data_IF_050336839461
#
_entry.id   IF_050336839461
#
_cell.length_a   1.000
_cell.length_b   1.000
_cell.length_c   1.000
_cell.angle_alpha   90.00
_cell.angle_beta   90.00
_cell.angle_gamma   90.00
#
_symmetry.space_group_name_H-M   'P 1'
#
loop_
_entity.id
_entity.type
_entity.pdbx_description
1 polymer ?
#
# COMPACT_ATOMS: atom_id res chain seq x y z
N UNK A 1 49.92 12.14 -69.08
CA UNK A 1 48.45 12.60 -68.29
C UNK A 1 47.52 11.81 -68.05
N UNK A 2 47.33 11.41 -66.68
CA UNK A 2 46.43 10.54 -66.23
C UNK A 2 46.68 10.70 -64.78
N UNK A 3 44.96 11.07 -64.34
CA UNK A 3 44.73 11.77 -62.74
C UNK A 3 45.08 11.06 -61.47
N UNK A 4 45.53 11.38 -60.91
CA UNK A 4 45.49 10.52 -59.63
C UNK A 4 43.96 10.88 -58.55
N UNK A 5 43.07 10.26 -58.60
CA UNK A 5 42.19 10.35 -57.81
C UNK A 5 42.17 10.68 -56.34
N UNK A 6 41.81 11.73 -55.45
CA UNK A 6 41.88 12.02 -54.15
C UNK A 6 40.67 11.28 -53.69
N UNK A 7 40.70 10.21 -52.78
CA UNK A 7 39.85 9.86 -51.57
C UNK A 7 38.98 10.35 -50.75
N UNK A 8 38.28 11.11 -50.43
CA UNK A 8 37.51 11.67 -49.48
C UNK A 8 37.06 10.61 -49.03
N UNK A 9 37.30 10.62 -47.24
CA UNK A 9 36.85 9.86 -46.10
C UNK A 9 36.40 10.92 -45.48
N UNK A 10 34.75 10.67 -44.99
CA UNK A 10 33.85 11.25 -44.13
C UNK A 10 34.29 11.00 -42.89
N UNK A 11 34.25 12.25 -42.53
CA UNK A 11 34.01 12.14 -41.03
C UNK A 11 32.87 11.92 -40.39
N UNK A 12 33.13 10.68 -40.17
CA UNK A 12 31.77 10.22 -38.76
C UNK A 12 31.93 10.95 -37.52
N UNK A 13 30.63 12.09 -36.94
CA UNK A 13 30.55 12.89 -35.95
C UNK A 13 29.72 11.80 -35.13
N UNK A 14 30.36 10.97 -34.38
CA UNK A 14 29.67 10.39 -32.99
C UNK A 14 29.11 11.00 -32.22
N UNK A 15 28.22 11.33 -31.85
CA UNK A 15 27.06 12.36 -30.87
C UNK A 15 27.26 11.39 -29.72
N UNK A 16 28.13 11.60 -28.48
CA UNK A 16 28.00 10.77 -27.42
C UNK A 16 26.95 11.27 -26.71
N UNK A 17 25.52 10.67 -26.65
CA UNK A 17 24.34 10.86 -25.64
C UNK A 17 25.12 10.87 -24.58
N UNK A 18 25.52 11.10 -23.43
CA UNK A 18 25.61 11.04 -22.23
C UNK A 18 24.24 10.72 -21.64
N UNK A 19 24.30 9.48 -21.51
CA UNK A 19 22.87 8.65 -20.81
C UNK A 19 23.61 9.05 -19.24
N UNK A 20 22.89 9.96 -18.65
CA UNK A 20 22.45 9.92 -17.31
C UNK A 20 21.99 8.90 -16.50
N UNK A 21 23.20 8.12 -16.23
CA UNK A 21 23.02 6.79 -15.43
C UNK A 21 22.39 7.75 -13.75
N UNK A 22 20.68 7.65 -14.36
CA UNK A 22 19.95 7.59 -12.84
C UNK A 22 20.90 6.73 -11.86
N UNK A 23 21.45 7.55 -10.40
CA UNK A 23 22.18 6.93 -9.57
C UNK A 23 21.32 6.08 -8.89
N UNK A 24 21.35 4.43 -8.77
CA UNK A 24 21.25 3.45 -8.25
C UNK A 24 20.49 4.47 -6.23
N UNK A 25 19.61 4.28 -5.86
CA UNK A 25 19.14 4.72 -4.51
C UNK A 25 20.18 4.91 -4.03
N UNK A 26 20.98 6.21 -3.30
CA UNK A 26 21.26 6.05 -1.86
C UNK A 26 20.94 4.80 -1.12
N UNK A 27 21.43 3.96 -0.82
CA UNK A 27 21.29 2.91 0.80
C UNK A 27 21.65 3.94 1.94
N UNK A 28 20.68 4.37 2.02
CA UNK A 28 20.65 4.96 3.47
C UNK A 28 21.38 3.86 4.49
N UNK A 29 21.99 4.40 5.41
CA UNK A 29 22.78 3.37 6.41
C UNK A 29 21.58 2.99 7.43
N UNK A 30 20.86 2.19 7.38
CA UNK A 30 19.48 1.53 7.61
C UNK A 30 20.11 1.46 9.55
N UNK A 31 21.19 0.89 9.69
CA UNK A 31 21.67 0.68 10.55
C UNK A 31 21.61 1.41 11.91
N UNK A 32 21.31 3.36 11.44
CA UNK A 32 21.75 3.99 11.82
C UNK A 32 20.54 4.71 12.34
N UNK A 33 19.33 4.26 11.71
CA UNK A 33 18.05 4.59 11.56
C UNK A 33 17.28 3.84 12.76
N UNK A 34 16.44 4.83 13.54
CA UNK A 34 15.56 3.88 14.48
C UNK A 34 14.70 2.97 13.87
N UNK A 35 14.57 1.98 14.26
CA UNK A 35 13.16 0.70 14.24
C UNK A 35 12.29 0.72 14.64
N UNK A 36 11.43 0.87 14.15
CA UNK A 36 10.18 1.04 15.04
C UNK A 36 8.87 -0.15 14.99
N UNK A 37 8.84 -1.17 15.81
CA UNK A 37 7.73 -2.10 15.60
C UNK A 37 6.42 -1.63 15.72
N UNK A 38 5.88 -2.30 14.13
CA UNK A 38 4.57 -2.27 14.02
C UNK A 38 4.20 -3.41 14.10
N UNK A 39 2.65 -3.81 14.52
CA UNK A 39 1.74 -4.74 14.75
C UNK A 39 0.95 -4.66 13.96
N UNK A 40 0.66 -6.03 12.67
CA UNK A 40 0.13 -6.01 12.01
C UNK A 40 -0.81 -6.77 12.25
N UNK A 41 -2.25 -7.15 11.84
CA UNK A 41 -3.48 -8.00 11.78
C UNK A 41 -4.66 -8.05 10.74
N UNK A 42 -4.62 -9.36 10.69
CA UNK A 42 -5.38 -10.21 9.72
C UNK A 42 -7.30 -9.88 9.81
N UNK A 43 -7.59 -9.28 9.04
CA UNK A 43 -9.03 -7.88 9.25
C UNK A 43 -9.92 -8.93 8.86
N UNK A 44 -9.88 -10.20 8.45
CA UNK A 44 -10.80 -11.09 7.28
C UNK A 44 -11.80 -10.45 6.04
N UNK A 45 -12.84 -10.31 6.47
CA UNK A 45 -13.71 -9.59 5.54
C UNK A 45 -14.24 -8.09 6.52
N UNK A 46 -13.78 -7.97 7.40
CA UNK A 46 -14.09 -6.20 7.61
C UNK A 46 -13.97 -5.37 6.38
N UNK A 47 -14.66 -4.76 6.05
CA UNK A 47 -14.76 -3.49 4.77
C UNK A 47 -15.54 -2.43 5.47
N UNK A 48 -15.44 -1.43 4.57
CA UNK A 48 -15.90 -0.16 4.72
C UNK A 48 -17.31 -0.41 5.44
N UNK A 49 -18.09 -0.94 4.78
CA UNK A 49 -19.51 -1.18 4.90
C UNK A 49 -19.72 -1.67 6.39
N UNK A 50 -19.06 -2.68 6.80
CA UNK A 50 -18.92 -3.39 7.89
C UNK A 50 -18.27 -2.40 9.32
N UNK A 51 -17.76 -1.50 8.85
CA UNK A 51 -17.42 -0.53 9.63
C UNK A 51 -17.95 0.63 10.27
N UNK A 52 -19.26 0.74 9.32
CA UNK A 52 -20.43 1.92 9.08
C UNK A 52 -21.57 0.88 9.70
N UNK A 53 -21.75 -0.37 9.45
CA UNK A 53 -22.78 -1.01 9.94
C UNK A 53 -23.11 -1.80 11.04
N UNK A 54 -23.95 -2.29 11.43
CA UNK A 54 -25.31 -2.56 12.61
C UNK A 54 -24.33 -3.64 13.11
N UNK A 55 -23.52 -4.47 12.52
CA UNK A 55 -22.57 -5.52 13.33
C UNK A 55 -21.15 -4.81 14.03
N UNK A 56 -21.02 -3.72 13.31
CA UNK A 56 -19.99 -2.39 14.31
C UNK A 56 -20.60 -1.58 15.04
N UNK A 57 -22.39 -1.52 15.05
CA UNK A 57 -22.76 -0.25 15.83
C UNK A 57 -22.33 0.93 16.85
N UNK A 58 -21.92 0.18 17.72
CA UNK A 58 -21.05 1.35 18.89
C UNK A 58 -19.82 1.92 18.02
N UNK A 59 -18.94 1.25 17.14
CA UNK A 59 -17.82 1.82 16.34
C UNK A 59 -17.66 2.77 15.18
N UNK A 60 -19.46 2.02 14.67
CA UNK A 60 -20.17 2.54 13.32
C UNK A 60 -20.58 4.20 13.94
N UNK A 61 -21.24 4.45 15.23
CA UNK A 61 -22.08 5.76 15.44
C UNK A 61 -20.48 6.54 15.96
N UNK A 62 -19.25 6.24 16.57
CA UNK A 62 -18.05 6.79 16.07
C UNK A 62 -17.89 7.64 14.83
N UNK A 63 -17.34 6.04 13.85
CA UNK A 63 -17.14 6.22 12.80
C UNK A 63 -17.47 8.07 11.86
N UNK A 64 -18.99 7.43 11.88
CA UNK A 64 -19.73 8.24 11.57
C UNK A 64 -20.03 9.84 11.55
N UNK A 65 -19.35 9.99 13.15
CA UNK A 65 -19.04 11.16 13.85
C UNK A 65 -17.96 11.81 13.21
N UNK A 66 -16.97 10.55 12.83
CA UNK A 66 -15.37 11.00 12.89
C UNK A 66 -14.72 11.75 14.10
N UNK A 67 -15.00 11.14 15.51
CA UNK A 67 -14.74 11.33 16.41
C UNK A 67 -13.73 10.29 17.09
N UNK A 68 -14.09 9.34 16.47
CA UNK A 68 -12.88 8.27 17.09
C UNK A 68 -12.07 7.25 16.00
N UNK A 69 -10.91 7.07 16.17
CA UNK A 69 -10.18 6.38 15.06
C UNK A 69 -10.30 4.76 15.47
N UNK A 70 -9.56 3.84 15.17
CA UNK A 70 -9.75 2.24 15.25
C UNK A 70 -9.12 2.01 16.46
N UNK A 71 -7.93 2.70 16.75
CA UNK A 71 -6.81 2.68 18.21
C UNK A 71 -7.68 2.89 19.41
N UNK A 72 -8.16 3.79 19.13
CA UNK A 72 -9.75 4.65 20.51
C UNK A 72 -10.04 3.13 21.20
N UNK A 73 -10.75 2.67 20.22
CA UNK A 73 -11.39 1.24 20.70
C UNK A 73 -10.89 -0.06 20.72
N UNK A 74 -9.77 -0.34 20.00
CA UNK A 74 -9.25 -1.62 19.89
C UNK A 74 -7.60 -1.67 19.98
N UNK A 75 -7.31 -0.70 20.32
CA UNK A 75 -6.23 -0.41 21.51
C UNK A 75 -6.11 -0.39 22.83
N UNK A 76 -5.07 -1.04 23.75
CA UNK A 76 -5.28 -0.90 25.26
C UNK A 76 -4.16 0.24 25.45
N UNK A 77 -4.23 1.05 26.73
CA UNK A 77 -3.27 2.38 26.86
C UNK A 77 -1.83 1.70 26.99
N UNK A 78 -1.79 0.17 26.70
CA UNK A 78 -0.49 -0.49 26.84
C UNK A 78 -0.03 -0.96 25.73
N UNK A 79 -0.95 -0.28 24.38
CA UNK A 79 -0.90 -1.38 23.02
C UNK A 79 -1.21 -1.87 22.57
N UNK A 80 -2.16 -3.28 23.48
CA UNK A 80 -2.05 -4.50 23.19
C UNK A 80 -3.67 -4.39 22.49
N UNK A 81 -3.62 -5.19 21.31
CA UNK A 81 -4.16 -5.18 20.62
C UNK A 81 -5.51 -6.38 21.07
N UNK A 82 -7.10 -5.55 20.76
CA UNK A 82 -8.48 -6.02 20.97
C UNK A 82 -8.90 -6.27 19.77
N UNK A 83 -8.89 -6.96 18.96
CA UNK A 83 -9.71 -7.12 17.87
C UNK A 83 -9.85 -8.45 18.14
N UNK A 84 -9.20 -9.32 18.65
CA UNK A 84 -9.23 -10.92 18.95
C UNK A 84 -9.08 -11.44 17.40
N UNK A 85 -7.69 -11.28 16.84
CA UNK A 85 -7.32 -11.17 15.36
C UNK A 85 -7.25 -12.85 15.23
N UNK A 86 -6.61 -13.64 16.03
CA UNK A 86 -6.61 -15.15 16.20
C UNK A 86 -7.71 -15.82 15.64
N UNK A 87 -9.45 -15.38 16.72
CA UNK A 87 -10.40 -16.11 16.30
C UNK A 87 -11.04 -15.63 14.76
N UNK A 88 -10.55 -13.98 14.41
CA UNK A 88 -10.87 -14.06 13.27
C UNK A 88 -10.27 -14.75 12.42
N UNK A 89 -9.09 -15.04 12.13
CA UNK A 89 -8.39 -15.34 10.85
C UNK A 89 -8.61 -17.41 11.50
N UNK A 90 -9.20 -17.58 11.83
CA UNK A 90 -9.80 -19.01 12.04
C UNK A 90 -11.09 -19.27 11.80
N UNK A 91 -11.76 -18.14 11.87
CA UNK A 91 -12.79 -18.53 11.53
C UNK A 91 -13.96 -18.55 12.81
N UNK A 92 -13.37 -18.75 13.88
CA UNK A 92 -14.24 -18.78 15.34
C UNK A 92 -14.93 -17.83 15.84
N UNK A 93 -14.71 -16.28 15.16
CA UNK A 93 -15.16 -15.30 15.42
C UNK A 93 -15.99 -15.00 14.53
N UNK A 94 -17.63 -14.37 14.95
CA UNK A 94 -18.93 -14.42 14.26
C UNK A 94 -19.35 -12.79 15.12
N UNK A 95 -19.69 -12.19 13.39
CA UNK A 95 -20.55 -10.60 13.64
C UNK A 95 -21.64 -11.02 14.28
N UNK A 96 -21.65 -10.13 15.42
CA UNK A 96 -22.65 -9.77 16.75
C UNK A 96 -24.19 -10.00 16.35
N UNK A 97 -24.40 -9.37 15.01
CA UNK A 97 -26.01 -9.34 14.37
C UNK A 97 -26.15 -10.27 13.35
N UNK A 98 -25.39 -10.49 12.36
CA UNK A 98 -25.61 -11.37 11.29
C UNK A 98 -25.17 -12.53 11.50
N UNK A 99 -24.60 -12.88 12.70
CA UNK A 99 -23.72 -14.50 12.30
C UNK A 99 -22.77 -14.58 11.42
N UNK A 100 -22.81 -13.81 10.63
CA UNK A 100 -21.57 -14.24 9.65
C UNK A 100 -20.22 -14.05 10.30
N UNK A 101 -19.36 -15.94 9.81
CA UNK A 101 -18.28 -15.24 10.57
C UNK A 101 -17.20 -14.29 9.64
N UNK A 102 -16.02 -13.76 10.77
CA UNK A 102 -15.58 -12.35 9.97
C UNK A 102 -14.35 -13.39 9.31
N UNK A 103 -14.01 -14.21 8.70
CA UNK A 103 -13.41 -14.63 7.52
C UNK A 103 -14.02 -16.45 7.40
N UNK A 104 -14.63 -16.47 6.58
CA UNK A 104 -15.62 -17.70 5.91
C UNK A 104 -14.84 -18.62 5.45
N UNK A 105 -13.38 -18.61 5.16
CA UNK A 105 -12.24 -19.34 4.52
C UNK A 105 -11.29 -19.36 5.18
N UNK A 106 -11.44 -19.64 6.55
CA UNK A 106 -10.73 -19.55 7.71
C UNK A 106 -9.08 -20.79 6.94
N UNK A 107 -7.92 -19.60 7.56
CA UNK A 107 -6.28 -20.29 7.14
C UNK A 107 -6.09 -20.49 8.43
N UNK A 108 -4.87 -21.81 8.13
CA UNK A 108 -4.18 -22.01 9.56
C UNK A 108 -3.31 -20.49 9.89
N UNK A 109 -3.02 -19.41 8.93
CA UNK A 109 -2.40 -18.27 9.36
C UNK A 109 -2.42 -17.60 10.88
N UNK A 110 -1.45 -17.16 11.92
CA UNK A 110 -1.83 -16.31 13.31
C UNK A 110 -2.68 -15.38 12.53
N UNK A 111 -3.30 -14.68 13.83
CA UNK A 111 -3.87 -13.37 13.64
C UNK A 111 -3.64 -12.04 13.91
N UNK A 112 -2.38 -12.41 13.90
CA UNK A 112 -1.65 -11.39 13.97
C UNK A 112 0.09 -11.36 13.23
N UNK A 113 1.17 -10.62 13.08
CA UNK A 113 2.55 -10.52 12.52
C UNK A 113 2.85 -8.92 13.30
N UNK A 114 4.36 -9.19 13.24
CA UNK A 114 5.24 -8.07 13.37
C UNK A 114 6.38 -7.45 12.06
N UNK A 115 6.04 -6.58 12.32
CA UNK A 115 7.14 -6.05 11.33
C UNK A 115 8.11 -5.05 11.50
N UNK A 116 8.40 -4.16 11.04
CA UNK A 116 9.66 -3.13 11.63
C UNK A 116 9.49 -2.24 10.42
N UNK A 117 9.39 -0.92 10.45
CA UNK A 117 9.51 0.36 10.00
C UNK A 117 10.41 1.04 10.31
N UNK A 118 11.03 1.82 9.51
CA UNK A 118 12.26 2.70 9.12
C UNK A 118 11.64 3.75 8.19
N UNK A 119 12.56 4.81 8.51
CA UNK A 119 12.22 5.94 7.49
C UNK A 119 13.51 6.66 7.27
N UNK A 120 13.34 7.49 5.86
CA UNK A 120 14.71 8.25 5.97
C UNK A 120 14.08 9.39 4.90
N UNK A 121 14.99 10.06 4.59
CA UNK A 121 14.53 11.28 3.59
C UNK A 121 15.31 11.97 2.98
N UNK A 122 15.39 12.32 1.84
CA UNK A 122 17.00 13.49 1.37
C UNK A 122 16.07 14.52 0.60
N UNK A 123 16.42 15.36 -0.28
CA UNK A 123 16.25 17.02 -0.91
C UNK A 123 14.97 16.53 -1.94
N UNK A 124 14.96 15.62 -1.99
CA UNK A 124 14.36 15.09 -3.24
C UNK A 124 12.91 13.79 -2.95
N UNK A 125 13.29 12.64 -2.06
CA UNK A 125 12.41 11.57 -1.61
C UNK A 125 12.61 11.04 -0.71
N UNK A 126 10.98 10.18 0.50
CA UNK A 126 10.97 9.86 1.22
C UNK A 126 11.83 8.41 1.32
N UNK A 127 11.91 8.17 1.88
CA UNK A 127 12.46 6.18 2.18
C UNK A 127 11.64 5.41 3.02
N UNK A 128 10.78 4.47 2.64
CA UNK A 128 10.54 3.71 3.76
C UNK A 128 10.83 2.61 3.66
N UNK A 129 11.36 1.46 4.86
CA UNK A 129 11.68 0.46 4.51
C UNK A 129 11.07 -0.25 5.96
N UNK A 130 10.45 -1.36 5.07
CA UNK A 130 9.59 -2.56 5.90
C UNK A 130 10.26 -3.68 5.82
N UNK A 131 10.26 -4.25 7.22
CA UNK A 131 10.87 -5.58 7.12
C UNK A 131 10.35 -6.72 8.13
N UNK A 132 10.10 -8.26 7.70
CA UNK A 132 9.03 -8.51 8.81
C UNK A 132 9.64 -10.40 8.87
N UNK A 133 9.51 -10.88 9.37
CA UNK A 133 10.38 -12.44 9.25
C UNK A 133 9.29 -13.14 9.08
N UNK A 134 9.80 -14.31 7.96
CA UNK A 134 8.80 -14.81 7.12
C UNK A 134 9.69 -15.51 6.63
N UNK A 135 9.08 -17.20 5.87
CA UNK A 135 9.84 -18.55 5.11
C UNK A 135 9.65 -17.91 3.77
N UNK A 136 9.87 -16.67 3.48
CA UNK A 136 9.98 -16.19 1.75
C UNK A 136 9.12 -17.37 0.92
N UNK A 137 8.05 -17.54 0.58
CA UNK A 137 7.48 -18.82 0.19
C UNK A 137 6.98 -17.84 -1.41
N UNK A 138 7.18 -16.61 -1.54
CA UNK A 138 6.95 -16.38 -2.74
C UNK A 138 8.12 -15.74 -3.33
N UNK A 139 9.24 -15.48 -2.50
CA UNK A 139 10.92 -15.81 -2.90
C UNK A 139 11.02 -16.96 -3.81
N UNK A 140 10.82 -18.19 -3.19
CA UNK A 140 11.46 -19.49 -3.35
C UNK A 140 10.35 -20.33 -4.22
N UNK A 141 9.52 -19.89 -4.52
CA UNK A 141 8.64 -20.20 -5.87
C UNK A 141 7.93 -18.97 -6.86
N UNK A 142 7.25 -19.68 -7.74
CA UNK A 142 6.67 -18.90 -8.57
C UNK A 142 5.11 -19.42 -8.09
N UNK A 143 4.09 -18.35 -7.88
CA UNK A 143 2.71 -18.33 -7.70
C UNK A 143 2.17 -17.17 -7.28
N UNK A 144 1.42 -17.07 -5.69
CA UNK A 144 1.04 -15.95 -5.53
C UNK A 144 2.33 -15.05 -4.52
N UNK A 145 2.64 -13.96 -5.20
CA UNK A 145 3.73 -13.12 -4.26
C UNK A 145 3.51 -12.91 -2.80
N UNK A 146 4.88 -12.86 -2.72
CA UNK A 146 4.28 -12.27 -0.91
C UNK A 146 4.40 -10.62 -1.65
N UNK A 147 4.17 -9.88 -0.55
CA UNK A 147 4.27 -8.40 -1.00
C UNK A 147 3.78 -7.44 0.18
N UNK A 148 4.80 -6.42 0.05
CA UNK A 148 4.50 -5.09 1.16
C UNK A 148 3.58 -4.34 0.04
N UNK A 149 2.85 -3.46 0.73
CA UNK A 149 2.50 -2.29 0.03
C UNK A 149 1.86 -0.92 1.24
N UNK A 150 2.08 -0.16 0.67
CA UNK A 150 1.87 0.86 1.23
C UNK A 150 0.65 2.06 0.67
N UNK A 151 -0.27 2.66 1.29
CA UNK A 151 -0.98 3.44 1.35
C UNK A 151 -0.47 5.12 1.96
N UNK A 152 -0.54 5.82 1.49
CA UNK A 152 0.00 7.22 2.08
C UNK A 152 -1.17 8.61 1.47
N UNK A 153 -1.40 8.93 2.46
CA UNK A 153 -2.61 10.52 2.11
C UNK A 153 -2.22 11.05 2.90
N UNK A 154 -2.16 12.81 2.42
CA UNK A 154 -2.43 13.67 3.55
C UNK A 154 -3.57 14.81 4.20
N UNK A 155 -4.15 14.38 2.98
CA UNK A 155 -5.23 15.52 2.56
C UNK A 155 -6.85 14.91 2.87
N UNK A 156 -7.11 13.56 3.35
CA UNK A 156 -8.02 13.25 3.13
C UNK A 156 -8.76 12.78 5.10
N UNK A 157 -9.17 13.67 6.23
CA UNK A 157 -8.91 13.31 7.41
C UNK A 157 -9.34 11.92 7.46
N UNK A 158 -10.40 11.09 6.83
CA UNK A 158 -10.76 9.63 7.26
C UNK A 158 -9.79 8.75 7.31
N UNK A 159 -8.43 8.98 5.98
CA UNK A 159 -7.36 8.18 5.99
C UNK A 159 -6.49 8.31 6.97
N UNK A 160 -6.44 9.36 7.92
CA UNK A 160 -5.60 9.72 8.83
C UNK A 160 -5.97 8.62 10.42
N UNK A 161 -7.37 8.07 10.17
CA UNK A 161 -7.93 7.64 11.62
C UNK A 161 -8.02 6.23 11.30
N UNK A 162 -8.65 6.17 9.89
CA UNK A 162 -8.95 4.81 9.33
C UNK A 162 -8.15 3.75 8.30
N UNK A 163 -7.13 4.69 7.81
CA UNK A 163 -6.39 4.09 6.70
C UNK A 163 -6.74 3.75 5.50
N UNK A 164 -6.22 2.19 5.23
CA UNK A 164 -6.54 1.52 4.11
C UNK A 164 -7.97 0.91 4.19
N UNK A 165 -8.62 0.97 5.73
CA UNK A 165 -10.15 0.82 5.45
C UNK A 165 -11.12 1.46 4.68
N UNK A 166 -10.47 2.82 4.74
CA UNK A 166 -11.48 3.87 3.48
C UNK A 166 -11.64 3.57 2.35
N UNK A 167 -11.11 2.16 1.39
CA UNK A 167 -11.17 1.71 0.11
C UNK A 167 -11.22 0.44 0.58
N UNK A 168 -11.40 -0.44 1.49
CA UNK A 168 -11.72 -1.40 1.36
C UNK A 168 -13.46 -1.77 1.43
N UNK A 169 -13.89 -2.72 0.39
CA UNK A 169 -15.31 -2.70 0.33
C UNK A 169 -15.64 -4.15 0.01
N UNK A 170 -16.94 -4.51 0.77
CA UNK A 170 -17.29 -6.12 0.81
C UNK A 170 -17.57 -6.46 -0.85
N UNK A 171 -17.78 -5.31 -1.43
CA UNK A 171 -18.13 -5.66 -3.21
C UNK A 171 -16.44 -5.79 -4.00
N UNK A 172 -15.21 -5.78 -3.53
CA UNK A 172 -14.40 -6.17 -4.15
C UNK A 172 -13.84 -7.89 -4.20
N UNK A 173 -13.32 -7.65 -5.08
CA UNK A 173 -12.94 -9.22 -5.90
C UNK A 173 -12.33 -10.23 -4.37
N UNK A 174 -13.11 -11.20 -4.65
CA UNK A 174 -12.89 -12.53 -3.48
C UNK A 174 -13.66 -11.93 -1.94
N UNK A 175 -13.95 -10.56 -2.01
CA UNK A 175 -15.07 -10.47 -0.66
C UNK A 175 -16.29 -11.07 -0.62
N UNK A 176 -17.43 -11.10 0.15
CA UNK A 176 -18.51 -11.78 0.27
C UNK A 176 -19.51 -11.08 -0.37
N UNK A 177 -19.62 -10.06 -1.02
CA UNK A 177 -20.64 -9.92 -1.80
C UNK A 177 -20.05 -8.80 -3.45
N UNK A 178 -18.36 -9.41 -3.71
CA UNK A 178 -18.29 -9.33 -4.65
C UNK A 178 -18.98 -9.83 -5.53
N UNK A 179 -19.51 -9.41 -6.72
CA UNK A 179 -20.00 -9.64 -7.99
C UNK A 179 -19.40 -11.09 -8.90
N UNK A 180 -20.12 -11.30 -9.53
CA UNK A 180 -19.70 -12.39 -10.22
C UNK A 180 -18.72 -11.32 -11.58
N UNK A 181 -17.88 -12.34 -12.43
CA UNK A 181 -16.65 -12.23 -13.09
C UNK A 181 -17.53 -11.55 -14.66
N UNK A 182 -18.96 -12.35 -14.86
CA UNK A 182 -19.82 -12.37 -15.56
C UNK A 182 -20.53 -10.44 -15.46
N UNK A 183 -20.84 -10.53 -14.35
CA UNK A 183 -21.79 -8.80 -13.90
C UNK A 183 -20.73 -7.42 -14.05
N UNK A 184 -19.42 -8.21 -13.58
CA UNK A 184 -18.19 -7.07 -13.66
C UNK A 184 -17.86 -6.44 -15.26
N UNK A 185 -18.09 -7.44 -16.45
CA UNK A 185 -17.05 -7.63 -17.72
C UNK A 185 -18.09 -6.57 -18.36
N UNK A 186 -19.59 -7.21 -18.12
CA UNK A 186 -20.38 -6.75 -18.24
C UNK A 186 -20.85 -4.97 -18.00
N UNK A 187 -20.22 -4.37 -17.13
CA UNK A 187 -20.55 -3.48 -17.09
C UNK A 187 -19.44 -2.21 -17.67
N UNK A 188 -20.19 -1.09 -18.22
CA UNK A 188 -19.35 -0.33 -19.01
C UNK A 188 -17.90 0.00 -18.08
N UNK A 189 -18.18 0.70 -17.33
CA UNK A 189 -17.59 1.47 -16.18
C UNK A 189 -15.83 0.20 -16.06
N UNK A 190 -16.09 -0.67 -16.52
CA UNK A 190 -14.84 -1.78 -16.26
C UNK A 190 -14.27 -2.21 -17.22
N UNK A 191 -14.62 -1.29 -18.45
CA UNK A 191 -13.82 -2.26 -19.74
C UNK A 191 -13.62 -3.15 -20.01
N UNK A 192 -14.39 -4.44 -20.14
CA UNK A 192 -13.95 -5.74 -19.92
C UNK A 192 -13.20 -5.99 -19.12
N UNK A 193 -12.63 -5.49 -17.88
CA UNK A 193 -12.22 -5.94 -16.89
C UNK A 193 -13.35 -6.97 -15.78
N UNK A 194 -12.39 -8.35 -14.86
CA UNK A 194 -13.50 -8.89 -14.13
C UNK A 194 -13.38 -8.82 -13.02
N UNK A 195 -13.01 -8.23 -12.56
CA UNK A 195 -12.69 -7.68 -10.78
C UNK A 195 -12.81 -6.46 -10.37
N UNK A 196 -13.74 -6.28 -9.26
CA UNK A 196 -13.33 -5.16 -8.61
C UNK A 196 -12.62 -4.58 -7.76
N UNK A 197 -11.92 -3.50 -7.96
CA UNK A 197 -10.48 -3.36 -7.23
C UNK A 197 -10.63 -2.19 -6.08
N UNK A 198 -9.67 -1.98 -4.67
CA UNK A 198 -10.40 -0.86 -4.15
C UNK A 198 -10.24 0.35 -4.76
N UNK A 199 -11.54 0.99 -4.07
CA UNK A 199 -11.66 2.40 -4.50
C UNK A 199 -12.28 3.01 -3.20
N UNK A 200 -11.99 4.38 -3.17
CA UNK A 200 -12.15 5.60 -1.58
C UNK A 200 -13.84 4.99 -1.77
N UNK A 201 -14.24 5.36 -0.52
CA UNK A 201 -15.72 5.53 -0.11
C UNK A 201 -16.43 6.52 -0.59
N UNK A 202 -15.33 7.57 -0.60
CA UNK A 202 -16.03 9.05 -1.15
C UNK A 202 -15.81 9.43 -2.79
N UNK A 203 -15.19 8.19 -3.49
CA UNK A 203 -15.50 8.39 -5.05
C UNK A 203 -16.25 7.86 -5.34
N UNK A 204 -16.56 6.79 -4.68
CA UNK A 204 -18.06 5.59 -5.35
C UNK A 204 -18.88 5.19 -3.86
N UNK A 205 -20.36 4.97 -4.29
CA UNK A 205 -21.11 4.29 -3.15
C UNK A 205 -21.10 2.90 -3.25
N UNK A 206 -20.99 2.17 -4.43
CA UNK A 206 -20.71 1.26 -4.70
C UNK A 206 -19.79 0.30 -5.63
N UNK A 207 -19.47 -0.41 -6.52
CA UNK A 207 -18.50 -1.04 -7.39
C UNK A 207 -18.89 -0.16 -8.69
N UNK A 208 -20.54 -0.23 -8.82
CA UNK A 208 -21.61 0.32 -10.00
C UNK A 208 -22.00 1.87 -10.25
N UNK A 209 -21.76 2.63 -8.43
CA UNK A 209 -22.07 3.77 -8.46
C UNK A 209 -21.56 4.71 -7.87
N UNK A 210 -20.37 5.78 -9.10
CA UNK A 210 -20.18 7.01 -8.51
C UNK A 210 -20.54 7.70 -7.90
N UNK A 211 -19.71 8.27 -6.94
CA UNK A 211 -20.21 9.66 -6.02
C UNK A 211 -20.18 11.02 -7.07
N UNK A 212 -20.91 12.03 -7.23
CA UNK A 212 -20.79 13.03 -8.05
C UNK A 212 -20.02 13.77 -7.01
N UNK A 213 -18.84 13.63 -7.46
CA UNK A 213 -17.74 14.79 -6.76
C UNK A 213 -17.02 15.36 -7.49
N UNK A 214 -16.97 16.44 -8.34
CA UNK A 214 -15.90 17.79 -8.50
C UNK A 214 -14.83 18.06 -7.53
N UNK A 215 -13.79 18.48 -8.23
CA UNK A 215 -12.52 18.73 -7.38
C UNK A 215 -12.31 17.61 -6.46
N UNK A 216 -12.49 16.33 -6.15
CA UNK A 216 -12.11 15.84 -4.94
C UNK A 216 -10.45 14.36 -5.54
N UNK A 217 -10.92 14.26 -7.14
CA UNK A 217 -9.78 13.75 -7.91
C UNK A 217 -8.50 14.20 -7.56
N UNK A 218 -8.82 15.77 -7.19
CA UNK A 218 -7.14 16.02 -6.84
C UNK A 218 -6.59 16.42 -5.11
N UNK A 219 -7.89 16.12 -4.12
CA UNK A 219 -7.12 16.34 -2.97
C UNK A 219 -7.43 14.98 -2.63
N UNK A 220 -8.20 13.89 -2.73
CA UNK A 220 -8.60 12.71 -2.33
C UNK A 220 -8.00 11.65 -2.69
N UNK A 221 -6.64 11.75 -3.92
CA UNK A 221 -6.01 9.99 -4.65
C UNK A 221 -5.31 9.62 -3.46
N UNK A 222 -5.21 8.73 -3.30
CA UNK A 222 -4.32 7.64 -2.09
C UNK A 222 -3.41 7.07 -2.80
N UNK A 223 -2.41 7.78 -2.48
CA UNK A 223 -0.86 7.01 -3.28
C UNK A 223 -0.23 5.74 -2.66
N UNK A 224 -0.39 4.90 -3.51
CA UNK A 224 -0.44 3.55 -3.30
C UNK A 224 1.26 2.96 -4.58
N UNK A 225 2.06 2.56 -3.63
CA UNK A 225 3.55 1.68 -3.96
C UNK A 225 3.06 0.44 -2.80
N UNK A 226 3.77 -0.14 -4.04
CA UNK A 226 3.70 -1.64 -3.61
C UNK A 226 5.37 -2.73 -4.27
N UNK A 227 5.85 -3.65 -3.22
CA UNK A 227 6.98 -4.45 -3.90
C UNK A 227 5.93 -6.01 -3.73
N UNK A 228 6.46 -6.28 -4.69
CA UNK A 228 5.93 -8.40 -4.88
C UNK A 228 7.43 -8.66 -5.34
N UNK A 229 7.23 -9.67 -4.43
CA UNK A 229 8.33 -10.96 -4.00
C UNK A 229 7.83 -12.16 -4.37
N UNK A 230 8.89 -12.77 -6.34
CA UNK A 230 8.09 -14.36 -6.60
C UNK A 230 9.64 -14.56 -7.50
N UNK A 231 9.94 -15.78 -7.09
CA UNK A 231 10.76 -16.83 -7.62
C UNK A 231 12.47 -15.93 -7.77
N UNK A 232 13.08 -15.44 -6.28
CA UNK A 232 13.92 -14.63 -6.57
C UNK A 232 14.34 -13.52 -7.02
N UNK A 233 13.09 -12.36 -7.31
CA UNK A 233 12.77 -11.37 -7.91
C UNK A 233 12.06 -10.50 -6.73
N UNK A 234 12.17 -9.18 -7.11
CA UNK A 234 11.27 -7.83 -6.47
C UNK A 234 10.75 -7.41 -7.77
N UNK A 235 9.57 -7.33 -7.45
CA UNK A 235 8.69 -6.18 -8.70
C UNK A 235 8.27 -4.68 -7.75
N UNK A 236 8.15 -3.91 -8.65
CA UNK A 236 8.21 -2.51 -7.71
C UNK A 236 7.10 -1.87 -8.54
N UNK A 237 5.56 -1.60 -7.98
CA UNK A 237 4.40 -0.77 -8.31
C UNK A 237 4.37 0.61 -7.76
N UNK A 238 4.21 1.41 -9.16
CA UNK A 238 3.70 3.00 -8.36
C UNK A 238 2.10 3.16 -8.60
N UNK A 239 1.43 3.47 -7.99
CA UNK A 239 -0.27 3.75 -8.18
C UNK A 239 -1.00 4.43 -7.25
N UNK A 240 -2.11 4.18 -7.64
CA UNK A 240 -3.15 5.38 -6.84
C UNK A 240 -4.17 4.75 -6.62
N UNK A 241 -4.97 5.44 -5.48
CA UNK A 241 -6.47 5.03 -5.61
C UNK A 241 -7.06 6.06 -5.18
N UNK A 242 -8.67 6.22 -6.06
CA UNK A 242 -9.71 6.96 -5.77
C UNK A 242 -11.01 6.43 -6.40
N UNK A 243 -11.47 6.23 -7.64
CA UNK A 243 -12.76 5.87 -7.86
C UNK A 243 -11.88 4.08 -8.09
N UNK A 244 -10.96 3.51 -8.79
CA UNK A 244 -10.67 2.20 -8.70
C UNK A 244 -9.16 2.52 -8.32
N UNK A 245 -8.74 1.46 -8.26
CA UNK A 245 -6.87 1.13 -7.95
C UNK A 245 -6.40 0.94 -9.52
N UNK A 246 -5.58 2.17 -9.60
CA UNK A 246 -4.38 2.02 -11.15
C UNK A 246 -3.15 1.72 -10.85
N UNK A 247 -2.36 1.26 -11.46
CA UNK A 247 -1.14 0.86 -11.47
C UNK A 247 -0.25 2.13 -12.78
N UNK A 248 0.73 2.34 -12.42
CA UNK A 248 1.30 3.42 -13.67
C UNK A 248 2.25 2.73 -14.47
N UNK A 249 2.40 2.86 -15.64
CA UNK A 249 2.57 1.99 -16.42
C UNK A 249 4.48 2.48 -16.35
N UNK A 250 5.03 2.20 -15.52
CA UNK A 250 6.59 2.69 -14.40
C UNK A 250 6.77 1.48 -13.60
N UNK A 251 8.04 0.98 -13.50
CA UNK A 251 8.47 0.37 -12.09
C UNK A 251 8.40 1.71 -11.38
N UNK A 252 8.45 1.64 -9.90
CA UNK A 252 8.63 2.10 -8.94
C UNK A 252 9.96 2.06 -8.79
N UNK A 253 10.59 3.20 -8.54
CA UNK A 253 12.33 2.91 -7.47
C UNK A 253 12.00 2.33 -6.26
N UNK A 254 13.32 1.23 -6.12
CA UNK A 254 12.77 0.67 -4.75
C UNK A 254 14.13 -0.37 -4.61
N UNK A 255 14.09 -0.90 -3.76
CA UNK A 255 14.90 -2.38 -3.05
C UNK A 255 14.50 -3.33 -2.49
N UNK A 256 14.47 -5.02 -3.03
CA UNK A 256 13.71 -5.88 -2.28
C UNK A 256 14.74 -7.49 -2.25
N UNK A 257 14.74 -7.62 -0.92
CA UNK A 257 15.19 -9.27 -1.01
C UNK A 257 14.75 -9.70 0.13
N UNK A 258 14.74 -11.18 0.10
CA UNK A 258 14.80 -11.88 1.38
C UNK A 258 15.94 -12.64 1.85
N UNK A 259 16.33 -12.72 2.96
CA UNK A 259 17.43 -13.64 3.48
C UNK A 259 17.60 -13.66 4.53
N UNK A 260 18.22 -14.28 5.21
CA UNK A 260 18.12 -15.26 6.79
C UNK A 260 17.01 -14.99 7.21
N UNK A 261 15.68 -15.81 6.41
CA UNK A 261 14.44 -15.84 7.21
C UNK A 261 13.06 -14.20 6.86
N UNK A 262 14.16 -13.48 6.75
CA UNK A 262 13.12 -11.76 6.12
C UNK A 262 12.91 -11.60 5.32
N UNK A 263 12.31 -10.72 4.62
CA UNK A 263 11.57 -9.67 3.62
C UNK A 263 12.48 -8.51 4.32
N UNK A 264 13.07 -7.95 3.29
CA UNK A 264 13.52 -5.81 3.41
C UNK A 264 12.96 -5.72 2.09
N UNK A 265 12.22 -4.42 2.01
CA UNK A 265 11.75 -3.93 1.14
C UNK A 265 11.16 -2.35 1.42
N UNK A 266 12.08 -1.58 0.70
CA UNK A 266 12.57 0.01 0.36
C UNK A 266 11.69 0.48 -0.69
N UNK A 267 10.52 1.30 -0.03
CA UNK A 267 9.93 1.66 -0.55
C UNK A 267 10.18 3.22 -1.59
N UNK A 268 10.22 3.90 -2.23
CA UNK A 268 10.95 5.54 -2.58
C UNK A 268 9.70 6.40 -3.12
N UNK A 269 8.81 7.23 -2.26
CA UNK A 269 8.46 8.42 -2.39
C UNK A 269 8.91 9.71 -2.75
N UNK A 270 8.57 10.34 -3.95
CA UNK A 270 9.11 11.20 -4.36
C UNK A 270 8.44 12.61 -3.50
N UNK A 271 9.00 13.29 -2.78
CA UNK A 271 8.84 14.62 -2.16
C UNK A 271 7.40 15.57 -3.27
N UNK A 272 8.14 16.10 -4.02
CA UNK A 272 7.69 17.57 -4.74
C UNK A 272 7.52 16.42 -5.87
N UNK A 273 6.60 15.49 -5.90
CA UNK A 273 6.00 15.21 -7.43
C UNK A 273 5.44 15.81 -8.32
N UNK A 274 5.57 15.97 -9.49
CA UNK A 274 5.03 16.65 -10.49
C UNK A 274 4.15 15.86 -11.26
N UNK A 275 3.78 14.52 -10.84
CA UNK A 275 2.78 14.23 -10.92
C UNK A 275 1.48 14.18 -10.63
N UNK A 276 0.72 14.19 -11.05
CA UNK A 276 -0.69 14.26 -10.73
C UNK A 276 -1.35 13.41 -9.64
N UNK A 277 -0.67 12.17 -9.58
CA UNK A 277 -1.60 11.29 -8.26
C UNK A 277 -0.54 11.31 -7.32
N UNK A 278 0.55 11.08 -7.71
CA UNK A 278 1.53 11.21 -6.29
C UNK A 278 1.16 12.28 -4.95
N UNK A 279 1.36 12.00 -3.56
CA UNK A 279 1.02 12.97 -2.86
C UNK A 279 2.34 13.87 -2.18
N UNK A 280 2.13 14.83 -2.46
CA UNK A 280 2.87 16.16 -2.09
C UNK A 280 3.49 16.28 -0.87
N UNK A 281 4.35 16.11 -0.54
CA UNK A 281 5.27 15.96 0.95
C UNK A 281 6.35 16.78 0.65
N UNK A 282 6.73 17.49 1.89
CA UNK A 282 7.89 18.04 1.89
C UNK A 282 8.49 18.05 3.95
N UNK A 283 9.70 18.47 3.94
CA UNK A 283 10.37 18.74 5.30
C UNK A 283 9.56 19.68 6.05
N UNK A 284 9.07 19.45 7.55
CA UNK A 284 8.37 20.06 8.01
C UNK A 284 7.14 19.18 8.45
N UNK A 285 6.52 18.03 7.44
CA UNK A 285 5.24 17.58 7.23
C UNK A 285 5.59 16.08 8.04
N UNK A 286 4.23 15.67 8.55
CA UNK A 286 3.40 14.58 8.91
C UNK A 286 2.45 13.98 8.40
N UNK A 287 2.81 12.52 8.12
CA UNK A 287 1.60 11.96 6.95
C UNK A 287 1.33 10.28 7.60
N UNK A 288 0.45 10.26 7.29
CA UNK A 288 -0.02 9.45 7.47
C UNK A 288 0.42 7.98 6.54
N UNK A 289 0.29 7.01 6.92
CA UNK A 289 0.37 5.80 6.21
C UNK A 289 -0.19 4.91 6.60
N UNK A 290 -0.73 3.72 6.06
CA UNK A 290 -1.37 2.43 6.29
C UNK A 290 -0.42 1.44 5.06
N UNK A 291 -0.17 0.26 5.78
CA UNK A 291 0.49 -0.81 5.25
C UNK A 291 -0.28 -1.92 5.45
N UNK A 292 -0.11 -3.06 4.42
CA UNK A 292 -0.46 -4.05 4.23
C UNK A 292 0.73 -5.07 3.60
N UNK A 293 0.56 -6.04 4.36
CA UNK A 293 1.51 -7.31 4.37
C UNK A 293 0.70 -8.76 3.94
N UNK A 294 1.13 -9.68 2.23
CA UNK A 294 0.99 -10.20 2.06
C UNK A 294 2.01 -11.32 2.20
N UNK A 295 1.82 -12.37 2.81
CA UNK A 295 2.84 -13.13 3.44
C UNK A 295 2.63 -14.71 3.43
N UNK A 296 4.06 -15.43 3.04
CA UNK A 296 3.67 -17.10 2.76
C UNK A 296 2.54 -17.42 1.99
N UNK A 297 2.79 -16.51 0.99
CA UNK A 297 1.95 -16.77 -0.70
C UNK A 297 0.62 -16.66 -0.60
N UNK A 298 -0.23 -15.92 0.61
CA UNK A 298 -1.08 -15.58 0.88
C UNK A 298 -1.88 -14.32 -0.35
N UNK A 299 -2.88 -14.73 -0.56
CA UNK A 299 -3.27 -13.94 -2.11
C UNK A 299 -4.93 -13.21 -1.99
N UNK A 300 -4.79 -12.23 -2.62
CA UNK A 300 -6.15 -11.29 -2.57
C UNK A 300 -6.62 -10.85 -1.52
N UNK A 301 -7.53 -11.00 -0.59
CA UNK A 301 -8.31 -10.56 0.97
C UNK A 301 -7.04 -11.24 2.02
N UNK A 302 -6.49 -11.95 1.54
CA UNK A 302 -5.92 -12.57 2.35
C UNK A 302 -4.88 -12.04 3.06
N UNK A 303 -4.87 -11.68 4.21
CA UNK A 303 -3.52 -10.20 4.42
C UNK A 303 -3.86 -9.77 5.54
N UNK A 304 -2.43 -9.32 6.36
CA UNK A 304 -2.35 -8.37 7.50
C UNK A 304 -2.30 -6.83 7.25
N UNK A 305 -2.77 -6.25 7.76
CA UNK A 305 -3.25 -5.15 7.55
C UNK A 305 -2.43 -4.17 9.14
N UNK A 306 -2.00 -2.77 9.08
CA UNK A 306 -1.60 -2.08 10.36
C UNK A 306 -3.00 -1.01 9.94
N UNK A 307 -3.41 -0.85 11.40
CA UNK A 307 -3.69 0.64 11.80
C UNK A 307 -3.11 1.60 11.27
N UNK A 308 -3.38 3.14 10.85
CA UNK A 308 -2.88 3.95 10.55
C UNK A 308 -2.10 4.66 11.38
N UNK A 309 -0.42 5.00 10.76
CA UNK A 309 0.35 5.55 12.33
C UNK A 309 1.20 6.60 10.85
N UNK A 310 1.65 7.48 11.37
CA UNK A 310 2.06 8.73 10.48
C UNK A 310 4.26 8.50 10.69
N UNK A 311 4.27 9.25 9.59
CA UNK A 311 5.67 9.44 9.11
C UNK A 311 5.81 11.00 9.35
N UNK A 312 6.81 11.65 9.85
CA UNK A 312 7.06 12.71 10.48
C UNK A 312 8.84 13.07 9.80
N UNK A 313 8.61 13.94 9.00
CA UNK A 313 9.66 14.42 8.30
C UNK A 313 10.25 15.99 8.55
N UNK A 314 11.43 15.57 9.54
CA UNK A 314 11.80 16.82 10.23
C UNK A 314 10.82 17.09 11.52
N UNK A 315 9.78 16.75 11.33
CA UNK A 315 8.74 16.90 12.11
C UNK A 315 8.52 15.59 13.41
N UNK A 316 7.11 15.63 14.01
CA UNK A 316 7.05 14.66 14.87
C UNK A 316 6.18 13.93 14.10
N UNK A 317 6.07 12.91 14.44
CA UNK A 317 5.63 10.89 13.62
C UNK A 317 5.86 10.21 15.06
N UNK A 318 4.89 8.65 14.54
CA UNK A 318 5.27 7.76 15.10
C UNK A 318 6.57 6.88 14.55
N UNK A 319 6.76 7.45 13.33
CA UNK A 319 8.20 7.03 12.59
C UNK A 319 8.53 8.09 12.44
N UNK A 320 9.85 8.23 13.02
CA UNK A 320 10.61 10.02 12.93
C UNK A 320 11.69 9.55 11.38
N UNK A 321 11.34 10.27 10.35
CA UNK A 321 12.37 9.85 8.97
C UNK A 321 13.64 10.78 9.27
N UNK A 322 14.45 9.66 9.19
CA UNK A 322 16.05 10.46 9.19
C UNK A 322 16.30 10.96 7.89
N UNK A 323 16.77 12.54 8.48
CA UNK A 323 17.46 12.99 6.98
C UNK A 323 18.85 13.03 6.96
N UNK A 324 18.88 12.64 5.61
CA UNK A 324 20.18 11.43 4.28
C UNK A 324 20.96 13.04 4.77
N UNK A 325 22.37 12.89 4.80
CA UNK A 325 23.40 13.69 4.22
C UNK A 325 23.51 14.08 2.88
N UNK A 326 23.63 15.10 1.96
CA UNK A 326 23.38 15.25 0.75
C UNK A 326 25.21 14.87 0.03
#
# INVERSE_FOLDING_TARGET
>A
MRAKSKLFLPLLFLILLLSTAEGAPRDADWSKIRQNELLLFYPGVASWEFLNGEDHRLGAREIKKGKKDCRHCHMSKEGELDLKAAEIVSGAMKMKRSHNPFEPEPSGKKGTMKARVQAAYDSENVYVRVEWDSKGAGWRSKGDPDRVSIQMNRAEPSFAKYGCFITCHNDLNTMPESPSKKTVAANPAYNGREDVRLYAFYAKSSWAASRTGGDRVKTGLIDLKSIEFEGGKATFRDGWIFDDRNWEEKDAPGSGSWASGKYSAVLKFRLKSAEKFDVSIGEGDTIPIAIAIHDEGAAKRKHFVSFPLTIGLGAPGEVRAMKLSN
#
